data_IF_963838073740
#
_entry.id   IF_963838073740
#
_cell.length_a   1.000
_cell.length_b   1.000
_cell.length_c   1.000
_cell.angle_alpha   90.00
_cell.angle_beta   90.00
_cell.angle_gamma   90.00
#
_symmetry.space_group_name_H-M   'P 1'
#
loop_
_entity.id
_entity.type
_entity.pdbx_description
1 polymer ?
#
# COMPACT_ATOMS: atom_id res chain seq x y z
N UNK A 1 -27.88 8.87 7.21
CA UNK A 1 -27.24 8.72 7.50
C UNK A 1 -26.06 7.54 6.96
N UNK A 2 -26.81 6.68 6.41
CA UNK A 2 -25.42 5.56 6.21
C UNK A 2 -25.17 6.07 4.95
N UNK A 3 -25.66 6.42 3.64
CA UNK A 3 -25.35 7.15 2.26
C UNK A 3 -23.55 7.55 2.29
N UNK A 4 -23.18 8.01 3.26
CA UNK A 4 -22.60 9.02 2.91
C UNK A 4 -21.02 8.17 3.23
N UNK A 5 -20.84 7.20 3.97
CA UNK A 5 -19.53 6.07 4.58
C UNK A 5 -19.39 5.49 3.50
N UNK A 6 -19.96 5.10 2.63
CA UNK A 6 -19.76 4.33 1.99
C UNK A 6 -20.29 4.41 0.35
N UNK A 7 -20.13 5.63 -0.52
CA UNK A 7 -20.51 6.06 -1.57
C UNK A 7 -20.37 4.89 -2.62
N UNK A 8 -19.04 4.03 -2.63
CA UNK A 8 -18.82 3.05 -3.85
C UNK A 8 -19.49 1.74 -3.53
N UNK A 9 -20.02 1.09 -2.05
CA UNK A 9 -20.14 0.16 -1.65
C UNK A 9 -21.60 0.03 -2.50
N UNK A 10 -22.32 0.76 -2.68
CA UNK A 10 -24.05 0.75 -2.97
C UNK A 10 -23.55 0.42 -4.47
N UNK A 11 -22.66 0.70 -5.47
CA UNK A 11 -22.37 0.68 -7.08
C UNK A 11 -22.10 -1.08 -7.29
N UNK A 12 -21.91 -2.01 -6.12
CA UNK A 12 -22.11 -3.35 -6.47
C UNK A 12 -23.20 -3.68 -5.72
N UNK A 13 -24.22 -4.07 -6.38
CA UNK A 13 -25.49 -4.93 -6.06
C UNK A 13 -25.74 -5.32 -5.21
N UNK A 14 -24.68 -6.94 -4.94
CA UNK A 14 -24.68 -7.80 -3.94
C UNK A 14 -23.82 -7.27 -2.72
N UNK A 15 -22.82 -6.29 -2.54
CA UNK A 15 -22.34 -5.86 -2.02
C UNK A 15 -23.90 -4.86 -0.62
N UNK A 16 -23.94 -3.85 -1.37
CA UNK A 16 -25.38 -3.26 -0.87
C UNK A 16 -26.66 -3.92 -0.48
N UNK A 17 -27.17 -4.99 -0.98
CA UNK A 17 -27.96 -5.42 -0.86
C UNK A 17 -27.57 -6.42 0.77
N UNK A 18 -26.55 -7.07 0.83
CA UNK A 18 -26.06 -7.95 2.07
C UNK A 18 -26.36 -6.59 2.99
N UNK A 19 -25.67 -5.84 3.33
CA UNK A 19 -25.03 -4.91 4.08
C UNK A 19 -26.95 -4.12 4.38
N UNK A 20 -27.94 -4.11 3.23
CA UNK A 20 -28.74 -3.24 3.88
C UNK A 20 -29.62 -4.27 4.85
N UNK A 21 -29.26 -5.58 4.33
CA UNK A 21 -30.10 -6.74 5.85
C UNK A 21 -29.83 -6.51 7.32
N UNK A 22 -28.73 -5.93 7.54
CA UNK A 22 -27.62 -5.48 8.74
C UNK A 22 -27.41 -3.86 9.08
N UNK A 23 -28.24 -2.65 8.31
CA UNK A 23 -28.56 -1.56 8.60
C UNK A 23 -28.88 -1.06 9.81
N UNK A 24 -29.39 -1.86 11.02
CA UNK A 24 -29.47 -1.36 12.18
C UNK A 24 -27.98 -1.62 12.94
N UNK A 25 -26.98 -2.31 12.31
CA UNK A 25 -25.93 -2.51 13.42
C UNK A 25 -24.09 -1.38 13.04
N UNK A 26 -25.09 -0.92 11.99
CA UNK A 26 -23.63 0.03 10.71
C UNK A 26 -23.51 1.08 11.42
N UNK A 27 -22.49 1.31 12.41
CA UNK A 27 -22.43 2.72 12.80
C UNK A 27 -21.09 3.10 11.48
N UNK A 28 -20.80 4.51 10.66
CA UNK A 28 -19.40 4.94 10.01
C UNK A 28 -18.67 5.55 11.23
N UNK A 29 -17.41 5.08 11.50
CA UNK A 29 -16.10 5.89 11.78
C UNK A 29 -16.05 6.54 11.17
N UNK A 30 -15.52 7.94 11.42
CA UNK A 30 -15.38 9.39 10.55
C UNK A 30 -13.91 8.50 9.89
N UNK A 31 -13.74 8.14 8.91
CA UNK A 31 -12.97 8.04 7.73
C UNK A 31 -11.61 8.64 7.92
N UNK A 32 -11.93 9.56 8.75
CA UNK A 32 -10.05 10.69 8.92
C UNK A 32 -10.00 10.37 10.26
N UNK A 33 -10.27 9.37 11.03
CA UNK A 33 -9.60 8.62 12.02
C UNK A 33 -8.29 7.51 11.28
N UNK A 34 -8.81 6.76 10.49
CA UNK A 34 -8.11 5.86 10.34
C UNK A 34 -7.60 5.76 8.65
N UNK A 35 -8.20 6.75 7.98
CA UNK A 35 -7.27 7.70 6.40
C UNK A 35 -6.80 8.38 7.13
N UNK A 36 -6.45 9.57 7.50
CA UNK A 36 -5.79 10.47 8.27
C UNK A 36 -4.23 9.51 8.46
N UNK A 37 -4.55 8.63 9.07
CA UNK A 37 -3.34 7.68 9.77
C UNK A 37 -2.59 7.13 8.66
N UNK A 38 -3.40 7.14 7.76
CA UNK A 38 -2.66 6.02 6.43
C UNK A 38 -2.64 6.91 5.56
N UNK A 39 -3.40 8.00 5.08
CA UNK A 39 -2.19 9.01 4.36
C UNK A 39 -1.28 9.83 4.46
N UNK A 40 -0.48 10.09 5.82
CA UNK A 40 0.55 10.77 6.19
C UNK A 40 1.37 10.74 5.46
N UNK A 41 2.02 11.59 4.81
CA UNK A 41 3.42 12.15 4.03
C UNK A 41 4.00 11.54 4.37
N UNK A 42 4.66 11.69 5.29
CA UNK A 42 5.63 10.53 6.69
C UNK A 42 5.23 9.19 6.57
N UNK A 43 4.66 8.15 6.27
CA UNK A 43 4.57 7.00 5.98
C UNK A 43 4.92 6.79 5.07
N UNK A 44 5.08 7.43 3.58
CA UNK A 44 5.19 7.04 2.23
C UNK A 44 6.61 6.84 2.29
N UNK A 45 7.63 8.09 2.60
CA UNK A 45 9.38 7.69 2.58
C UNK A 45 10.23 7.28 3.87
N UNK A 46 9.32 6.73 5.05
CA UNK A 46 9.40 5.80 5.72
C UNK A 46 9.06 4.35 5.26
N UNK A 47 8.04 3.87 4.46
CA UNK A 47 7.60 2.81 4.30
C UNK A 47 9.06 2.46 2.73
N UNK A 48 9.00 3.56 1.98
CA UNK A 48 10.50 3.57 1.11
C UNK A 48 11.65 3.10 1.49
N UNK A 49 12.33 3.52 2.78
CA UNK A 49 13.17 3.43 3.35
C UNK A 49 13.19 1.55 3.46
N UNK A 50 12.19 1.12 4.40
CA UNK A 50 11.88 -0.27 4.84
C UNK A 50 11.49 -1.10 3.37
N UNK A 51 11.01 -0.90 2.56
CA UNK A 51 10.84 -1.84 0.89
C UNK A 51 12.29 -1.29 0.28
N UNK A 52 12.80 -0.72 0.07
CA UNK A 52 14.00 -0.60 -0.77
C UNK A 52 14.92 -1.75 0.23
N UNK A 53 15.64 -1.13 1.65
CA UNK A 53 16.40 -2.19 2.21
C UNK A 53 16.14 -3.76 2.13
N UNK A 54 14.88 -4.15 1.90
CA UNK A 54 14.24 -5.50 1.54
C UNK A 54 15.00 -5.93 0.20
N UNK A 55 14.53 -4.61 -0.88
CA UNK A 55 15.41 -5.72 -2.20
C UNK A 55 17.11 -5.18 -2.12
N UNK A 56 17.54 -4.55 -1.48
CA UNK A 56 19.25 -4.64 -0.81
C UNK A 56 19.07 -5.93 -0.29
N UNK A 57 18.96 -6.55 0.76
CA UNK A 57 19.17 -7.47 1.66
C UNK A 57 18.63 -8.59 0.01
N UNK A 58 17.76 -8.42 -0.50
CA UNK A 58 17.23 -9.99 -1.03
C UNK A 58 18.79 -10.35 -2.23
N UNK A 59 19.15 -8.68 -3.00
CA UNK A 59 20.18 -8.51 -3.85
C UNK A 59 21.56 -8.97 -3.53
N UNK A 60 21.78 -8.73 -2.28
CA UNK A 60 22.67 -9.47 -1.24
C UNK A 60 22.90 -11.40 -1.34
N UNK A 61 21.98 -11.14 -0.86
CA UNK A 61 21.27 -12.85 -0.33
C UNK A 61 21.46 -13.67 -2.04
N UNK A 62 21.21 -13.26 -2.90
CA UNK A 62 21.09 -13.62 -4.08
C UNK A 62 22.71 -13.77 -4.50
N UNK A 63 23.30 -12.90 -4.34
CA UNK A 63 24.93 -12.84 -5.19
C UNK A 63 25.74 -13.40 -4.30
N UNK A 64 25.21 -14.01 -2.38
CA UNK A 64 25.78 -15.00 -1.77
C UNK A 64 25.19 -16.15 -1.88
N UNK A 65 24.47 -17.04 -2.41
CA UNK A 65 23.77 -17.58 -2.46
C UNK A 65 24.48 -18.13 -4.50
N UNK A 66 24.57 -17.47 -5.54
CA UNK A 66 25.30 -17.62 -6.41
C UNK A 66 26.65 -17.82 -6.32
N UNK A 67 27.35 -17.24 -5.14
CA UNK A 67 28.92 -17.06 -4.97
C UNK A 67 29.87 -16.32 -6.14
N UNK A 68 28.55 -15.45 -6.73
CA UNK A 68 29.03 -14.28 -7.52
C UNK A 68 28.20 -13.01 -7.48
N UNK A 69 28.52 -11.82 -8.39
CA UNK A 69 27.23 -10.65 -8.10
C UNK A 69 26.96 -10.55 -9.30
N UNK A 70 25.56 -10.61 -9.24
CA UNK A 70 24.24 -10.41 -9.94
C UNK A 70 24.71 -9.88 -11.90
N UNK A 71 24.70 -9.83 -12.43
CA UNK A 71 24.82 -9.96 -14.07
C UNK A 71 23.75 -8.93 -13.97
N UNK A 72 23.96 -8.28 -15.25
CA UNK A 72 23.22 -7.27 -15.95
C UNK A 72 21.65 -8.03 -16.39
N UNK A 73 20.96 -7.54 -16.13
CA UNK A 73 19.37 -8.33 -16.50
C UNK A 73 19.32 -9.60 -15.40
N UNK A 74 19.91 -9.60 -14.43
CA UNK A 74 19.22 -11.23 -13.48
C UNK A 74 18.74 -10.25 -12.67
N UNK A 75 18.48 -9.24 -12.58
CA UNK A 75 17.23 -8.73 -11.50
C UNK A 75 16.72 -7.66 -11.92
N UNK A 76 15.17 -7.77 -11.65
CA UNK A 76 13.99 -6.61 -12.35
C UNK A 76 14.80 -5.47 -12.05
N UNK A 77 14.57 -4.74 -13.05
CA UNK A 77 14.73 -3.10 -13.00
C UNK A 77 14.56 -2.57 -11.44
N UNK A 78 13.44 -2.12 -11.73
CA UNK A 78 12.99 -1.81 -10.36
C UNK A 78 13.60 -2.35 -9.17
N UNK A 79 13.84 -3.81 -8.88
CA UNK A 79 14.22 -4.12 -7.56
C UNK A 79 15.56 -3.84 -7.71
N UNK A 80 16.32 -3.52 -8.83
CA UNK A 80 17.82 -2.56 -8.73
C UNK A 80 17.79 -1.31 -8.70
N UNK A 81 16.87 -0.49 -8.86
CA UNK A 81 16.97 0.32 -8.69
C UNK A 81 16.68 0.42 -7.11
N UNK A 82 15.21 -0.03 -6.13
CA UNK A 82 14.86 -0.36 -5.22
C UNK A 82 16.58 -1.01 -4.27
N UNK A 83 17.31 -1.44 -4.50
CA UNK A 83 18.36 -1.78 -3.78
C UNK A 83 19.89 -0.56 -3.77
N UNK A 84 19.85 -0.19 -4.85
CA UNK A 84 20.26 1.06 -5.32
C UNK A 84 20.01 2.08 -4.11
N UNK A 85 18.46 2.59 -4.28
CA UNK A 85 17.85 3.15 -3.08
C UNK A 85 18.17 2.90 -1.90
N UNK A 86 18.27 1.57 -1.29
CA UNK A 86 18.44 1.05 -0.10
C UNK A 86 19.93 1.71 0.65
N UNK A 87 20.94 1.52 -0.48
CA UNK A 87 22.14 2.33 0.11
C UNK A 87 22.51 3.77 0.32
N UNK A 88 21.24 4.39 0.10
CA UNK A 88 21.04 5.97 0.73
C UNK A 88 20.45 6.07 2.08
N UNK A 89 20.05 5.13 2.63
CA UNK A 89 19.65 5.13 3.71
C UNK A 89 20.41 4.83 4.99
N UNK A 90 20.65 5.33 6.11
CA UNK A 90 20.96 5.16 6.94
C UNK A 90 20.77 3.83 8.34
N UNK A 91 21.47 3.49 8.99
CA UNK A 91 20.70 2.44 9.99
C UNK A 91 20.01 3.32 10.92
N UNK A 92 20.15 4.70 10.93
CA UNK A 92 19.47 5.46 12.07
C UNK A 92 17.71 5.68 11.18
N UNK A 93 17.83 6.07 9.75
CA UNK A 93 16.88 6.18 9.22
C UNK A 93 15.77 4.62 8.96
N UNK A 94 16.81 3.43 8.87
CA UNK A 94 15.91 2.47 9.12
C UNK A 94 15.16 2.08 10.47
N UNK A 95 15.81 2.22 11.34
CA UNK A 95 15.24 2.55 12.88
C UNK A 95 14.30 3.36 12.84
N UNK A 96 14.23 4.33 12.71
CA UNK A 96 13.16 5.17 12.62
C UNK A 96 12.18 4.78 12.00
N UNK A 97 12.10 4.39 10.36
CA UNK A 97 11.07 3.62 9.92
C UNK A 97 10.50 2.26 10.59
N UNK A 98 11.30 1.87 10.93
CA UNK A 98 10.61 0.44 12.48
C UNK A 98 9.88 1.37 13.21
N UNK A 99 10.57 2.45 13.77
CA UNK A 99 9.97 2.97 15.03
C UNK A 99 8.49 3.25 14.46
N UNK A 100 8.14 3.96 13.66
CA UNK A 100 7.15 4.98 13.06
C UNK A 100 5.89 3.64 12.19
N UNK A 101 6.36 2.60 11.68
CA UNK A 101 5.19 1.39 11.45
C UNK A 101 4.79 0.84 12.45
N UNK A 102 5.73 0.44 13.83
CA UNK A 102 5.14 0.60 14.91
C UNK A 102 4.37 1.53 15.78
N UNK A 103 4.53 3.14 15.68
CA UNK A 103 3.13 3.59 15.90
C UNK A 103 2.29 3.84 15.23
N UNK A 104 2.27 3.57 13.83
CA UNK A 104 1.37 3.43 12.75
C UNK A 104 0.14 2.32 13.66
N UNK A 105 0.72 1.05 13.58
CA UNK A 105 -0.18 -0.26 14.05
C UNK A 105 -0.57 0.07 15.20
N UNK A 106 0.18 0.66 16.37
CA UNK A 106 -1.12 1.18 17.41
C UNK A 106 -1.68 1.96 17.23
N UNK A 107 -1.72 3.15 16.08
CA UNK A 107 -2.74 3.99 16.35
C UNK A 107 -3.70 3.72 15.48
N UNK A 108 -3.50 2.72 14.34
CA UNK A 108 -4.71 1.69 13.71
C UNK A 108 -5.63 1.11 14.60
N UNK A 109 -4.61 0.17 15.38
CA UNK A 109 -5.98 -0.50 16.69
C UNK A 109 -6.18 0.12 17.38
N UNK A 110 -5.93 1.42 17.96
CA UNK A 110 -6.59 2.51 18.90
C UNK A 110 -8.23 2.11 18.26
N UNK A 111 -8.02 2.31 16.53
CA UNK A 111 -9.63 2.22 16.14
C UNK A 111 -10.68 1.31 17.27
N UNK A 112 -10.28 -0.19 17.05
CA UNK A 112 -10.82 -0.96 17.72
C UNK A 112 -10.90 -1.12 18.79
N UNK A 113 -9.68 -0.54 19.82
CA UNK A 113 -9.97 -0.35 21.45
C UNK A 113 -10.73 0.48 21.63
N UNK A 114 -11.49 2.04 20.49
CA UNK A 114 -12.37 2.91 20.63
C UNK A 114 -13.60 1.96 20.33
N UNK A 115 -14.01 0.93 20.42
CA UNK A 115 -15.49 -0.25 20.45
C UNK A 115 -15.52 -0.35 19.37
N UNK A 116 -14.89 -0.82 17.97
CA UNK A 116 -15.35 -0.76 16.60
C UNK A 116 -14.74 -2.41 16.45
N UNK A 117 -15.84 -3.23 15.93
CA UNK A 117 -15.48 -4.53 15.53
C UNK A 117 -14.67 -4.92 14.13
N UNK A 118 -15.37 -4.58 13.25
CA UNK A 118 -14.89 -4.63 11.82
C UNK A 118 -15.18 -3.53 11.19
N UNK A 119 -13.83 -3.65 10.22
CA UNK A 119 -13.14 -2.50 8.98
C UNK A 119 -13.87 -2.76 7.82
N UNK A 120 -14.81 -2.22 7.23
CA UNK A 120 -15.09 -2.47 5.78
C UNK A 120 -14.62 -1.52 4.96
N UNK A 121 -13.62 -2.01 3.32
CA UNK A 121 -12.84 -1.38 2.77
C UNK A 121 -13.33 -2.21 1.30
N UNK A 122 -12.84 -1.92 0.17
CA UNK A 122 -12.91 -2.12 -0.73
C UNK A 122 -11.17 -3.06 -1.01
N UNK A 123 -11.23 -4.38 -1.36
CA UNK A 123 -9.50 -5.16 -1.14
C UNK A 123 -8.30 -3.87 -2.20
N UNK A 124 -9.14 -3.87 -3.21
CA UNK A 124 -8.59 -2.98 -4.32
C UNK A 124 -9.44 -1.79 -4.72
N UNK A 125 -7.85 -0.55 -5.66
CA UNK A 125 -8.93 0.87 -5.70
C UNK A 125 -9.85 0.85 -7.02
N UNK A 126 -9.19 -0.33 -7.96
CA UNK A 126 -9.87 -0.13 -9.01
C UNK A 126 -9.78 -1.68 -9.51
N UNK A 127 -10.60 -1.53 -10.72
CA UNK A 127 -10.73 -3.15 -11.23
C UNK A 127 -9.27 -3.57 -12.09
N UNK A 128 -9.51 -5.24 -12.19
CA UNK A 128 -8.06 -6.10 -12.50
C UNK A 128 -7.82 -4.94 -13.99
N UNK A 129 -6.42 -4.59 -13.82
CA UNK A 129 -6.08 -4.16 -15.31
C UNK A 129 -5.57 -4.93 -16.59
N UNK A 130 -5.92 -4.71 -17.73
CA UNK A 130 -5.26 -5.55 -18.98
C UNK A 130 -4.10 -6.06 -18.49
N UNK A 131 -3.34 -7.45 -18.86
CA UNK A 131 -2.50 -7.92 -19.00
C UNK A 131 -1.30 -6.62 -19.98
N UNK A 132 -0.04 -6.63 -19.50
CA UNK A 132 0.72 -5.49 -19.65
C UNK A 132 0.51 -4.17 -19.39
N UNK A 133 -0.44 -3.42 -17.87
CA UNK A 133 -0.42 -2.36 -18.13
C UNK A 133 0.32 -1.80 -17.05
N UNK A 134 0.97 -2.78 -16.19
CA UNK A 134 2.18 -2.78 -15.04
C UNK A 134 3.27 -4.07 -15.41
N UNK A 135 3.82 -3.42 -16.06
CA UNK A 135 5.18 -3.49 -16.92
C UNK A 135 6.94 -3.47 -16.22
N UNK A 136 7.12 -4.16 -16.77
CA UNK A 136 8.76 -4.11 -16.35
C UNK A 136 9.47 -3.01 -17.66
N UNK A 137 9.77 -2.13 -17.04
CA UNK A 137 10.08 -1.18 -18.15
C UNK A 137 11.79 -0.67 -17.98
N UNK A 138 12.39 -1.09 -18.61
CA UNK A 138 13.87 -0.88 -17.78
C UNK A 138 14.40 0.64 -18.33
N UNK A 139 13.65 1.35 -19.61
CA UNK A 139 14.10 2.85 -19.44
C UNK A 139 13.39 3.55 -18.63
N UNK A 140 12.41 2.97 -17.69
CA UNK A 140 11.48 3.50 -16.81
C UNK A 140 10.90 2.77 -15.95
N UNK A 141 12.15 2.11 -14.78
CA UNK A 141 11.87 1.37 -14.06
C UNK A 141 11.20 1.33 -12.84
N UNK A 142 10.57 2.67 -12.49
CA UNK A 142 9.68 2.77 -11.46
C UNK A 142 8.38 3.56 -11.76
N UNK A 143 7.98 2.92 -13.40
CA UNK A 143 6.97 3.20 -13.95
C UNK A 143 5.40 2.44 -13.18
N UNK A 144 5.89 1.07 -13.16
CA UNK A 144 4.70 0.10 -11.84
C UNK A 144 4.43 0.94 -10.75
N UNK A 145 5.43 1.57 -10.17
CA UNK A 145 5.00 2.09 -8.58
C UNK A 145 4.00 3.38 -9.01
N UNK A 146 4.47 4.05 -9.85
CA UNK A 146 3.61 5.44 -10.30
C UNK A 146 2.43 4.87 -10.92
N UNK A 147 2.34 3.56 -11.83
CA UNK A 147 1.07 3.11 -12.18
C UNK A 147 0.44 2.91 -11.01
N UNK A 148 0.47 2.07 -9.77
CA UNK A 148 -0.12 1.99 -8.47
C UNK A 148 -0.53 3.09 -8.00
N UNK A 149 0.32 3.96 -7.65
CA UNK A 149 0.18 5.30 -7.11
C UNK A 149 -1.09 6.13 -7.80
N UNK A 150 -0.89 6.22 -9.36
CA UNK A 150 -2.12 6.83 -9.78
C UNK A 150 -3.84 6.49 -9.81
N UNK A 151 -4.22 4.62 -9.27
CA UNK A 151 -5.43 4.13 -8.63
C UNK A 151 -5.94 4.63 -7.85
N UNK A 152 -4.91 5.28 -6.77
CA UNK A 152 -5.56 5.83 -5.17
C UNK A 152 -6.14 7.30 -5.24
N UNK A 153 -6.13 8.06 -6.76
CA UNK A 153 -6.27 9.40 -7.43
C UNK A 153 -7.54 9.40 -8.48
N UNK A 154 -7.79 8.21 -8.89
CA UNK A 154 -9.14 8.04 -9.68
C UNK A 154 -10.16 8.74 -9.49
N UNK A 155 -10.84 9.73 -10.28
CA UNK A 155 -11.92 9.82 -10.37
C UNK A 155 -13.28 8.76 -10.23
N UNK A 156 -14.05 8.50 -8.92
CA UNK A 156 -15.07 7.25 -9.69
C UNK A 156 -15.64 7.31 -10.49
N UNK A 157 -15.54 6.65 -12.09
CA UNK A 157 -16.27 6.70 -12.67
C UNK A 157 -18.33 6.63 -12.29
N UNK A 158 -18.97 8.05 -12.74
CA UNK A 158 -20.20 7.79 -12.18
C UNK A 158 -21.01 7.02 -13.31
N UNK A 159 -21.19 5.43 -13.08
CA UNK A 159 -22.56 4.70 -14.03
C UNK A 159 -23.38 4.52 -13.33
#
# INVERSE_FOLDING_TARGET
MHRKCLPGLWTNAASALVLSQFRRHFRCSHADQITGTIHGFRLSSRFGALWSTNMGVSLRRFEEQLGRPLAEGEFEPMNRVQAEFAARFSSIDYALALSATAQFRRSVQAWWADGWDLLLTPTVAELPLPLGTITNNPDRPMDAIDRAGSSAHSPRRST
#
